data_IF_365476990774
#
_entry.id   IF_365476990774
#
_cell.length_a   1.000
_cell.length_b   1.000
_cell.length_c   1.000
_cell.angle_alpha   90.00
_cell.angle_beta   90.00
_cell.angle_gamma   90.00
#
_symmetry.space_group_name_H-M   'P 1'
#
loop_
_entity.id
_entity.type
_entity.pdbx_description
1 polymer ?
#
# COMPACT_ATOMS: atom_id res chain seq x y z
N UNK A 1 -22.80 4.04 2.24
CA UNK A 1 -22.45 2.62 2.63
C UNK A 1 -21.66 2.62 2.36
N UNK A 2 -20.12 2.86 1.70
CA UNK A 2 -18.43 2.22 1.41
C UNK A 2 -17.84 2.33 2.98
N UNK A 3 -18.32 3.34 4.00
CA UNK A 3 -17.91 2.84 4.98
C UNK A 3 -18.06 2.21 6.14
N UNK A 4 -19.17 1.29 5.78
CA UNK A 4 -20.03 0.74 6.86
C UNK A 4 -19.28 -0.63 6.30
N UNK A 5 -19.37 -0.52 4.71
CA UNK A 5 -18.79 -1.97 4.35
C UNK A 5 -17.51 -2.12 4.55
N UNK A 6 -16.60 -1.24 4.74
CA UNK A 6 -15.33 -0.81 5.08
C UNK A 6 -14.98 -1.12 6.52
N UNK A 7 -15.80 -0.75 7.63
CA UNK A 7 -15.91 -1.73 8.83
C UNK A 7 -15.89 -2.95 8.62
N UNK A 8 -17.22 -3.24 8.36
CA UNK A 8 -17.39 -4.56 8.48
C UNK A 8 -16.52 -5.49 7.57
N UNK A 9 -15.76 -5.07 6.69
CA UNK A 9 -14.58 -5.46 6.32
C UNK A 9 -13.14 -5.62 7.14
N UNK A 10 -13.20 -4.19 7.91
CA UNK A 10 -12.00 -4.54 8.87
C UNK A 10 -12.08 -5.46 9.92
N UNK A 11 -13.60 -5.49 10.77
CA UNK A 11 -13.97 -6.51 11.74
C UNK A 11 -13.71 -7.34 11.52
N UNK A 12 -14.14 -8.36 9.76
CA UNK A 12 -14.17 -9.47 9.39
C UNK A 12 -12.81 -9.98 9.58
N UNK A 13 -11.81 -9.25 8.82
CA UNK A 13 -10.27 -9.57 8.71
C UNK A 13 -9.70 -9.41 10.07
N UNK A 14 -10.09 -8.69 10.94
CA UNK A 14 -9.19 -8.85 12.33
C UNK A 14 -9.89 -9.97 12.91
N UNK A 15 -11.14 -10.58 12.85
CA UNK A 15 -11.65 -11.73 13.26
C UNK A 15 -10.52 -13.41 12.50
N UNK A 16 -10.82 -13.09 11.11
CA UNK A 16 -10.29 -13.84 10.41
C UNK A 16 -8.50 -13.60 10.67
N UNK A 17 -8.22 -12.98 11.27
CA UNK A 17 -6.94 -12.28 11.37
C UNK A 17 -6.41 -13.39 12.39
N UNK A 18 -7.50 -13.50 14.03
CA UNK A 18 -7.39 -13.89 15.39
C UNK A 18 -7.17 -15.41 14.98
N UNK A 19 -8.08 -16.17 14.55
CA UNK A 19 -8.46 -17.72 14.04
C UNK A 19 -7.21 -18.09 13.88
N UNK A 20 -6.52 -17.57 12.80
CA UNK A 20 -4.88 -17.96 11.87
C UNK A 20 -3.64 -17.84 12.95
N UNK A 21 -3.42 -16.75 13.96
CA UNK A 21 -2.57 -16.42 14.63
C UNK A 21 -2.00 -15.13 14.26
N UNK A 22 -2.40 -14.63 13.16
CA UNK A 22 -2.04 -12.94 12.92
C UNK A 22 -1.95 -12.09 13.67
N UNK A 23 -1.63 -10.96 13.62
CA UNK A 23 -1.71 -10.05 14.41
C UNK A 23 -2.08 -8.82 13.63
N UNK A 24 -3.19 -7.81 14.27
CA UNK A 24 -3.77 -7.14 13.23
C UNK A 24 -2.82 -6.41 12.14
N UNK A 25 -1.71 -5.76 13.31
CA UNK A 25 -0.94 -5.20 11.62
C UNK A 25 -0.35 -5.93 10.49
N UNK A 26 -0.13 -7.14 10.76
CA UNK A 26 -0.01 -7.89 9.45
C UNK A 26 -1.25 -8.18 8.73
N UNK A 27 -2.15 -8.99 9.55
CA UNK A 27 -3.64 -8.51 8.91
C UNK A 27 -3.95 -7.28 7.70
N UNK A 28 -3.70 -6.28 8.33
CA UNK A 28 -4.35 -4.93 7.98
C UNK A 28 -3.11 -4.73 6.68
N UNK A 29 -2.22 -5.09 6.69
CA UNK A 29 -0.80 -4.60 5.50
C UNK A 29 -1.16 -5.52 4.47
N UNK A 30 -1.89 -6.80 4.58
CA UNK A 30 -2.08 -7.96 3.81
C UNK A 30 -3.02 -8.10 2.99
N UNK A 31 -4.17 -8.74 3.82
CA UNK A 31 -5.49 -8.98 4.01
C UNK A 31 -6.41 -7.63 2.92
N UNK A 32 -5.96 -6.82 4.35
CA UNK A 32 -7.09 -5.47 4.14
C UNK A 32 -6.48 -4.52 3.13
N UNK A 33 -5.19 -4.11 3.60
CA UNK A 33 -4.81 -3.32 2.27
C UNK A 33 -4.64 -4.02 0.76
N UNK A 34 -4.81 -5.17 0.36
CA UNK A 34 -4.76 -5.91 -0.67
C UNK A 34 -6.40 -6.21 -1.53
N UNK A 35 -7.06 -6.40 -0.60
CA UNK A 35 -8.26 -5.77 -1.20
C UNK A 35 -8.99 -4.68 -1.18
N UNK A 36 -8.31 -3.62 -0.68
CA UNK A 36 -8.99 -2.52 -1.03
C UNK A 36 -8.28 -1.66 -2.24
N UNK A 37 -6.38 -1.65 -2.55
CA UNK A 37 -6.11 -1.89 -3.52
C UNK A 37 -6.24 -2.14 -4.94
N UNK A 38 -6.22 -3.43 -4.74
CA UNK A 38 -6.56 -4.34 -6.07
C UNK A 38 -7.84 -3.95 -6.87
N UNK A 39 -9.03 -3.40 -6.84
CA UNK A 39 -9.62 -2.88 -7.70
C UNK A 39 -8.93 -1.36 -8.38
N UNK A 40 -8.65 -0.39 -7.42
CA UNK A 40 -7.88 0.14 -8.40
C UNK A 40 -6.45 -0.25 -9.08
N UNK A 41 -5.94 -1.33 -8.34
CA UNK A 41 -4.67 -1.58 -9.30
C UNK A 41 -5.59 -2.25 -10.70
N UNK A 42 -6.29 -2.69 -10.58
CA UNK A 42 -7.27 -3.48 -11.99
C UNK A 42 -7.78 -1.98 -12.98
N UNK A 43 -8.55 -1.01 -12.59
CA UNK A 43 -9.05 0.28 -12.69
C UNK A 43 -7.67 1.05 -13.56
N UNK A 44 -6.49 1.47 -12.91
CA UNK A 44 -5.46 2.13 -13.06
C UNK A 44 -4.39 0.83 -14.68
N UNK A 45 -4.90 -0.29 -14.62
CA UNK A 45 -4.03 -1.32 -15.63
C UNK A 45 -4.75 -1.16 -16.43
N UNK A 46 -6.32 -0.86 -16.75
CA UNK A 46 -7.25 -0.81 -17.50
C UNK A 46 -7.24 0.92 -18.22
N UNK A 47 -6.98 1.77 -17.72
CA UNK A 47 -6.86 2.96 -18.07
C UNK A 47 -5.47 2.89 -18.54
N UNK A 48 -4.18 2.45 -18.27
CA UNK A 48 -2.56 2.40 -19.06
C UNK A 48 -2.87 1.76 -19.88
N UNK A 49 -3.81 0.57 -20.34
CA UNK A 49 -3.86 -0.30 -21.65
C UNK A 49 -4.98 0.92 -22.85
N UNK A 50 -5.26 1.56 -22.07
CA UNK A 50 -6.71 2.27 -23.24
C UNK A 50 -6.33 4.00 -23.83
N UNK A 51 -5.40 3.97 -22.46
CA UNK A 51 -5.13 5.49 -22.79
C UNK A 51 -3.48 5.36 -23.30
N UNK A 52 -3.26 6.09 -24.39
CA UNK A 52 -1.69 6.29 -25.13
C UNK A 52 -0.81 7.06 -24.14
N UNK A 53 -0.97 7.91 -23.52
CA UNK A 53 -0.13 8.25 -22.63
C UNK A 53 -0.36 8.04 -21.09
N UNK A 54 -1.37 6.98 -20.75
CA UNK A 54 -1.33 6.43 -19.58
C UNK A 54 -1.57 7.56 -18.39
N UNK A 55 -2.01 8.75 -18.45
CA UNK A 55 -2.31 10.01 -17.93
C UNK A 55 -3.68 9.91 -16.51
N UNK A 56 -4.48 9.02 -17.32
CA UNK A 56 -5.52 8.56 -16.28
C UNK A 56 -5.56 7.44 -15.57
N UNK A 57 -4.32 6.62 -15.72
CA UNK A 57 -3.83 5.76 -14.78
C UNK A 57 -2.95 6.31 -13.68
N UNK A 58 -2.29 7.66 -13.84
CA UNK A 58 -1.38 8.22 -12.80
C UNK A 58 -2.46 9.07 -11.73
N UNK A 59 -3.37 9.71 -12.85
CA UNK A 59 -4.71 10.23 -11.87
C UNK A 59 -5.28 9.61 -11.36
N UNK A 60 -5.42 8.16 -11.55
CA UNK A 60 -6.53 6.73 -10.64
C UNK A 60 -5.40 6.37 -9.55
N UNK A 61 -4.46 6.10 -9.70
CA UNK A 61 -3.26 5.81 -8.33
C UNK A 61 -3.23 7.07 -7.76
N UNK A 62 -2.93 8.34 -8.34
CA UNK A 62 -2.30 9.08 -7.05
C UNK A 62 -3.80 10.27 -6.10
N UNK A 63 -5.00 9.90 -7.02
CA UNK A 63 -6.49 10.08 -6.61
C UNK A 63 -6.89 9.24 -5.56
N UNK A 64 -6.63 7.71 -5.68
CA UNK A 64 -7.16 6.71 -5.12
C UNK A 64 -6.27 6.95 -3.81
N UNK A 65 -4.34 6.78 -3.27
CA UNK A 65 -3.97 7.04 -2.91
C UNK A 65 -4.27 8.74 -2.24
N UNK A 66 -4.57 9.73 -2.38
CA UNK A 66 -4.54 11.10 -1.47
C UNK A 66 -6.16 10.73 -0.52
N UNK A 67 -6.61 10.00 -0.98
CA UNK A 67 -8.38 9.61 -0.50
C UNK A 67 -8.04 8.83 0.51
N UNK A 68 -7.44 7.71 0.16
CA UNK A 68 -7.10 7.22 1.41
C UNK A 68 -6.15 7.52 2.66
N UNK A 69 -5.06 8.53 2.39
CA UNK A 69 -4.66 9.17 3.57
C UNK A 69 -5.68 10.54 4.03
N UNK A 70 -5.90 10.98 3.07
CA UNK A 70 -6.93 12.52 3.67
C UNK A 70 -7.98 12.45 4.31
N UNK A 71 -8.61 11.23 3.56
CA UNK A 71 -9.88 11.02 3.73
C UNK A 71 -10.15 9.77 4.93
N UNK A 72 -9.66 9.23 4.17
CA UNK A 72 -9.57 7.65 5.39
C UNK A 72 -8.83 8.00 6.70
N UNK A 73 -7.46 8.32 7.04
CA UNK A 73 -6.69 8.38 7.94
C UNK A 73 -7.19 10.15 8.35
N UNK A 74 -7.14 11.24 7.73
CA UNK A 74 -7.12 12.29 8.54
C UNK A 74 -8.75 12.43 8.67
N UNK A 75 -9.51 12.17 8.14
CA UNK A 75 -10.97 12.25 8.70
C UNK A 75 -11.12 11.34 10.23
N UNK A 76 -10.55 10.57 10.13
CA UNK A 76 -11.05 9.67 11.35
C UNK A 76 -9.90 10.29 12.47
N UNK A 77 -8.83 10.76 12.34
CA UNK A 77 -7.86 11.35 13.40
C UNK A 77 -8.92 12.50 13.88
N UNK A 78 -9.23 13.37 13.02
CA UNK A 78 -9.99 15.12 13.03
C UNK A 78 -10.75 14.32 14.23
N UNK A 79 -11.72 13.27 13.89
CA UNK A 79 -12.93 12.89 14.82
C UNK A 79 -12.71 12.77 16.08
N UNK A 80 -11.62 11.48 16.08
CA UNK A 80 -11.07 11.11 17.35
C UNK A 80 -10.78 12.48 18.13
N UNK A 81 -9.79 13.37 17.86
CA UNK A 81 -9.13 14.53 18.14
C UNK A 81 -10.06 15.17 19.12
N UNK A 82 -11.21 15.44 18.27
CA UNK A 82 -12.73 16.50 18.81
C UNK A 82 -13.09 15.60 20.01
N UNK A 83 -13.39 14.06 19.86
CA UNK A 83 -13.95 13.60 20.56
C UNK A 83 -13.11 13.58 22.42
N UNK A 84 -11.65 13.66 22.15
CA UNK A 84 -11.00 13.26 23.15
C UNK A 84 -10.80 15.00 23.63
N UNK A 85 -11.08 15.96 23.21
CA UNK A 85 -10.84 17.25 23.37
C UNK A 85 -12.46 17.58 24.26
N UNK A 86 -13.72 17.01 23.64
CA UNK A 86 -14.67 17.45 24.41
C UNK A 86 -15.11 16.46 25.58
N UNK A 87 -14.43 15.38 26.40
CA UNK A 87 -14.11 14.52 27.11
C UNK A 87 -12.87 14.85 28.09
N UNK A 88 -12.39 15.94 27.74
CA UNK A 88 -10.94 16.58 28.38
C UNK A 88 -9.81 15.05 28.73
N UNK A 89 -9.74 14.40 27.71
CA UNK A 89 -8.81 13.32 28.02
C UNK A 89 -7.71 13.69 26.74
N UNK A 90 -6.49 13.66 26.94
CA UNK A 90 -5.51 13.34 25.98
C UNK A 90 -5.73 11.96 24.76
N UNK A 91 -5.42 12.59 23.29
CA UNK A 91 -5.64 11.88 22.46
C UNK A 91 -4.04 11.30 22.06
N UNK A 92 -3.83 9.84 22.26
CA UNK A 92 -1.93 9.56 22.52
C UNK A 92 -2.68 8.61 21.37
N UNK A 93 -1.77 8.54 20.55
CA UNK A 93 -1.90 7.12 19.43
C UNK A 93 -0.32 6.81 19.04
N UNK A 94 0.10 5.78 20.06
CA UNK A 94 1.21 4.89 19.92
C UNK A 94 1.45 4.22 18.43
N UNK A 95 3.07 4.74 17.95
CA UNK A 95 3.07 4.80 16.50
C UNK A 95 3.67 3.39 16.18
N UNK A 96 3.94 2.56 16.91
CA UNK A 96 3.99 0.59 16.96
C UNK A 96 5.29 0.73 15.94
N UNK A 97 5.16 0.13 14.95
CA UNK A 97 5.83 -0.74 14.09
C UNK A 97 6.01 0.42 12.59
N UNK A 98 5.01 1.68 12.57
CA UNK A 98 4.68 2.52 11.61
C UNK A 98 6.13 3.00 10.96
N UNK A 99 6.67 3.30 11.82
CA UNK A 99 7.61 4.04 11.54
C UNK A 99 9.60 2.89 10.73
N UNK A 100 9.15 1.99 11.20
CA UNK A 100 10.00 0.93 10.63
C UNK A 100 9.21 0.66 9.23
N UNK A 101 8.10 0.36 8.93
CA UNK A 101 6.95 -0.22 7.76
C UNK A 101 7.48 1.12 6.54
N UNK A 102 6.97 2.50 7.27
CA UNK A 102 7.35 3.68 6.30
C UNK A 102 8.85 3.59 5.69
N UNK A 103 9.96 3.18 7.13
CA UNK A 103 11.17 3.13 6.49
C UNK A 103 11.79 2.04 4.82
N UNK A 104 11.28 1.22 5.11
CA UNK A 104 11.58 0.15 3.97
C UNK A 104 10.35 0.28 2.77
N UNK A 105 9.25 0.68 3.36
CA UNK A 105 8.59 1.15 2.12
C UNK A 105 9.44 2.49 1.64
N UNK A 106 9.75 3.23 2.25
CA UNK A 106 10.62 4.35 1.18
C UNK A 106 11.74 3.85 0.54
N UNK A 107 12.76 2.92 1.11
CA UNK A 107 14.05 2.08 0.27
C UNK A 107 13.26 1.40 -0.77
N UNK A 108 12.44 -0.06 -0.68
CA UNK A 108 11.99 0.10 -1.99
C UNK A 108 11.31 0.62 -2.89
N UNK A 109 10.60 1.85 -2.37
CA UNK A 109 9.93 3.00 -3.44
C UNK A 109 11.24 3.70 -4.17
N UNK A 110 12.45 3.64 -4.11
CA UNK A 110 13.44 3.51 -4.47
C UNK A 110 14.05 3.22 -5.50
N UNK A 111 14.30 1.72 -4.92
CA UNK A 111 14.19 0.51 -6.06
C UNK A 111 13.74 0.80 -7.31
N UNK A 112 12.23 0.77 -6.56
CA UNK A 112 11.19 0.69 -7.77
C UNK A 112 11.55 2.03 -8.70
N UNK A 113 11.33 3.04 -8.05
CA UNK A 113 11.45 4.18 -8.78
C UNK A 113 12.97 4.55 -9.99
N UNK A 114 13.84 3.98 -9.46
CA UNK A 114 15.85 3.52 -10.33
C UNK A 114 14.73 2.50 -11.18
N UNK A 115 14.38 1.24 -10.66
CA UNK A 115 14.00 0.50 -12.15
C UNK A 115 13.19 0.86 -12.99
N UNK A 116 12.25 2.35 -13.01
CA UNK A 116 11.62 2.25 -13.74
C UNK A 116 12.13 3.63 -14.17
N UNK A 117 12.81 4.08 -13.75
CA UNK A 117 13.80 5.24 -14.75
C UNK A 117 14.67 4.72 -15.56
N UNK A 118 15.23 3.60 -15.38
CA UNK A 118 16.15 2.35 -16.07
C UNK A 118 15.83 2.19 -17.24
N UNK A 119 14.19 1.73 -17.51
CA UNK A 119 13.67 0.77 -18.29
C UNK A 119 13.12 2.32 -19.42
N UNK A 120 13.19 3.29 -18.85
CA UNK A 120 13.24 4.62 -20.07
C UNK A 120 14.11 4.35 -20.81
N UNK A 121 15.20 3.96 -20.25
CA UNK A 121 16.22 3.65 -21.91
C UNK A 121 16.29 2.84 -23.18
N UNK A 122 16.83 3.32 -23.87
CA UNK A 122 16.22 2.72 -24.83
C UNK A 122 16.64 1.20 -25.01
N UNK A 123 18.01 0.86 -24.47
CA UNK A 123 18.50 -0.84 -23.89
C UNK A 123 17.71 -1.28 -23.42
N UNK A 124 16.77 -0.83 -22.56
CA UNK A 124 15.58 -1.61 -22.01
C UNK A 124 14.38 -2.02 -22.91
N UNK A 125 14.24 -0.88 -23.88
CA UNK A 125 12.94 -1.43 -24.41
C UNK A 125 12.26 0.00 -24.52
N UNK A 126 12.41 1.22 -24.28
CA UNK A 126 12.68 2.28 -24.25
C UNK A 126 10.71 2.78 -23.63
N UNK A 127 10.11 2.00 -23.12
CA UNK A 127 9.11 2.03 -22.06
C UNK A 127 8.85 1.60 -21.04
N UNK A 128 8.18 3.10 -19.92
CA UNK A 128 8.24 2.49 -18.21
C UNK A 128 7.05 1.32 -17.87
N UNK A 129 6.29 1.46 -18.52
CA UNK A 129 4.76 0.32 -18.64
C UNK A 129 4.79 -0.14 -19.98
N UNK A 130 4.94 -1.96 -19.21
CA UNK A 130 4.24 -2.39 -20.24
C UNK A 130 5.12 -2.80 -21.66
N UNK A 131 6.52 -2.25 -22.10
CA UNK A 131 7.33 -2.11 -22.77
C UNK A 131 7.56 -3.00 -23.93
N UNK A 132 8.03 -3.56 -25.21
CA UNK A 132 7.89 -4.57 -26.59
C UNK A 132 9.07 -5.60 -25.94
N UNK A 133 9.65 -5.27 -25.07
CA UNK A 133 10.64 -6.74 -24.63
C UNK A 133 10.02 -7.47 -23.73
N UNK A 134 8.87 -8.47 -23.87
CA UNK A 134 8.24 -9.29 -23.03
C UNK A 134 8.99 -9.99 -22.30
N UNK A 135 10.57 -10.76 -22.06
CA UNK A 135 11.45 -10.71 -21.20
C UNK A 135 11.78 -9.70 -20.18
N UNK A 136 12.07 -8.88 -20.37
CA UNK A 136 12.50 -7.71 -19.16
C UNK A 136 11.16 -7.15 -18.53
N UNK A 137 9.74 -7.10 -19.37
CA UNK A 137 8.28 -6.68 -19.03
C UNK A 137 8.31 -7.34 -17.55
N UNK A 138 8.20 -9.43 -18.00
CA UNK A 138 8.00 -10.34 -17.08
C UNK A 138 9.14 -10.25 -15.65
N UNK A 139 10.38 -9.30 -16.05
CA UNK A 139 11.53 -9.66 -15.37
C UNK A 139 11.12 -8.25 -13.96
N UNK A 140 10.51 -7.14 -14.76
CA UNK A 140 10.44 -6.03 -14.04
C UNK A 140 9.16 -6.59 -13.29
N UNK A 141 8.07 -6.85 -13.59
CA UNK A 141 6.75 -6.94 -12.92
C UNK A 141 6.70 -8.16 -11.68
N UNK A 142 7.90 -9.50 -12.02
CA UNK A 142 8.43 -10.30 -10.88
C UNK A 142 9.22 -9.24 -9.89
N UNK A 143 10.00 -8.35 -10.22
CA UNK A 143 10.72 -8.02 -9.34
C UNK A 143 9.75 -7.08 -8.40
N UNK A 144 8.62 -6.40 -8.98
CA UNK A 144 8.08 -5.63 -8.02
C UNK A 144 7.29 -5.91 -7.09
N UNK A 145 6.68 -7.29 -7.78
CA UNK A 145 5.91 -8.17 -6.64
C UNK A 145 6.92 -8.98 -5.66
N UNK A 146 8.32 -9.46 -5.86
CA UNK A 146 8.90 -9.30 -4.70
C UNK A 146 9.07 -8.49 -4.20
N UNK A 147 9.35 -7.35 -4.14
CA UNK A 147 9.91 -6.14 -3.74
C UNK A 147 8.44 -6.25 -2.41
N UNK A 148 7.20 -6.23 -2.84
CA UNK A 148 6.20 -6.20 -2.00
C UNK A 148 5.62 -7.53 -1.08
N UNK A 149 6.71 -8.84 -1.90
CA UNK A 149 6.17 -9.94 -0.74
C UNK A 149 7.08 -9.80 0.36
N UNK A 150 8.31 -9.30 0.07
CA UNK A 150 9.64 -8.74 1.10
C UNK A 150 9.29 -8.10 2.27
N UNK A 151 8.35 -6.68 1.64
CA UNK A 151 7.94 -5.69 2.47
C UNK A 151 7.02 -6.67 3.27
N UNK A 152 5.88 -7.18 3.14
CA UNK A 152 5.15 -7.81 4.03
C UNK A 152 6.18 -9.12 4.85
N UNK A 153 6.98 -9.57 4.24
CA UNK A 153 7.68 -10.38 4.84
C UNK A 153 8.66 -9.84 6.14
N UNK A 154 8.96 -8.85 5.57
CA UNK A 154 9.84 -8.08 6.81
C UNK A 154 9.31 -7.36 7.91
N UNK A 155 8.33 -6.56 7.64
CA UNK A 155 6.94 -5.95 8.52
C UNK A 155 6.67 -7.13 9.04
N UNK A 156 6.18 -8.20 8.60
CA UNK A 156 5.58 -9.35 9.77
C UNK A 156 6.60 -9.59 10.42
N UNK A 157 8.07 -9.77 10.25
CA UNK A 157 8.66 -10.50 11.31
C UNK A 157 9.39 -9.46 12.22
N UNK A 158 9.36 -7.98 12.25
CA UNK A 158 9.58 -6.95 13.41
C UNK A 158 8.45 -7.06 14.19
N UNK A 159 6.88 -7.12 13.47
CA UNK A 159 5.62 -7.23 14.30
C UNK A 159 5.54 -8.38 15.35
N UNK A 160 6.14 -9.82 14.82
CA UNK A 160 6.54 -11.09 15.51
C UNK A 160 7.50 -11.19 16.49
N UNK A 161 8.23 -9.85 16.54
CA UNK A 161 9.60 -9.72 17.42
C UNK A 161 10.65 -10.58 17.10
N UNK A 162 10.79 -11.00 15.91
CA UNK A 162 11.72 -11.84 15.42
C UNK A 162 12.98 -10.80 14.49
N UNK A 163 12.30 -9.68 14.05
CA UNK A 163 13.75 -8.30 13.81
C UNK A 163 12.95 -7.38 14.95
N UNK A 164 14.05 -6.67 15.44
CA UNK A 164 14.11 -5.22 15.89
C UNK A 164 13.58 -4.06 15.10
N UNK A 165 12.93 -3.48 14.91
CA UNK A 165 12.52 -2.16 14.11
C UNK A 165 13.45 -1.31 15.01
N UNK A 166 14.14 -0.31 14.35
CA UNK A 166 14.83 0.89 14.87
C UNK A 166 13.84 1.91 15.32
#
# INVERSE_FOLDING_TARGET
>A
MIGFMTAVIGDVASAFGCTIGLTDAVTSTTFVALGTSLPDTFASKVAAVNDQYADSSIVNVTGSNAVNVFLGIGVAWTIATIVHWVRGTAFVVPAGSLGFSVTIFCIFAVFAIVLLVLRRKPAMGGGELGGVKTGIKWASSIFFLALWMIYVLLTSLENYCHIVGF
#
